data_IF_726231258502
#
_entry.id   IF_726231258502
#
_cell.length_a   1.000
_cell.length_b   1.000
_cell.length_c   1.000
_cell.angle_alpha   90.00
_cell.angle_beta   90.00
_cell.angle_gamma   90.00
#
_symmetry.space_group_name_H-M   'P 1'
#
loop_
_entity.id
_entity.type
_entity.pdbx_description
1 polymer ?
#
# COMPACT_ATOMS: atom_id res chain seq x y z
N UNK A 1 17.97 2.87 27.47
CA UNK A 1 17.17 3.73 27.14
C UNK A 1 16.56 3.26 25.85
N UNK A 2 15.20 3.61 25.58
CA UNK A 2 14.07 3.18 23.96
C UNK A 2 15.03 3.89 22.91
N UNK A 3 14.64 2.96 21.87
CA UNK A 3 15.28 3.52 20.23
C UNK A 3 14.05 4.83 20.02
N UNK A 4 14.81 5.63 19.72
CA UNK A 4 13.15 6.52 18.69
C UNK A 4 14.12 6.87 17.46
N UNK A 5 12.92 7.17 16.46
CA UNK A 5 13.46 7.35 14.95
C UNK A 5 12.98 8.97 15.12
N UNK A 6 14.20 9.78 14.64
CA UNK A 6 14.05 11.38 14.74
C UNK A 6 13.01 11.23 13.25
N UNK A 7 12.79 10.92 12.23
CA UNK A 7 11.31 11.07 11.74
C UNK A 7 10.58 10.70 11.19
N UNK A 8 9.89 10.06 12.23
CA UNK A 8 8.68 9.24 12.89
C UNK A 8 7.80 9.88 12.13
N UNK A 9 7.72 11.21 12.69
CA UNK A 9 6.80 11.83 12.24
C UNK A 9 6.55 12.36 10.00
N UNK A 10 7.85 12.58 10.31
CA UNK A 10 7.90 11.73 8.00
C UNK A 10 7.47 10.76 7.66
N UNK A 11 7.92 9.61 8.15
CA UNK A 11 7.46 8.12 7.95
C UNK A 11 6.06 8.28 7.88
N UNK A 12 5.23 8.74 9.13
CA UNK A 12 4.05 8.60 9.05
C UNK A 12 3.04 9.40 7.88
N UNK A 13 3.90 10.56 8.09
CA UNK A 13 3.18 11.27 6.73
C UNK A 13 3.22 10.81 5.32
N UNK A 14 4.33 10.24 5.19
CA UNK A 14 4.61 9.17 3.89
C UNK A 14 3.86 8.28 3.77
N UNK A 15 3.25 7.54 5.13
CA UNK A 15 2.23 6.24 4.72
C UNK A 15 0.76 6.58 4.91
N UNK A 16 0.86 7.78 5.17
CA UNK A 16 -0.84 8.15 5.01
C UNK A 16 -0.44 8.77 3.20
N UNK A 17 0.28 9.14 2.90
CA UNK A 17 0.02 9.90 1.54
C UNK A 17 -0.24 8.47 0.24
N UNK A 18 0.19 7.40 0.68
CA UNK A 18 0.50 5.85 0.52
C UNK A 18 -0.88 5.70 0.44
N UNK A 19 -1.27 5.62 1.62
CA UNK A 19 -2.89 5.27 1.74
C UNK A 19 -3.99 6.41 1.37
N UNK A 20 -3.92 7.89 1.02
CA UNK A 20 -4.96 8.02 0.30
C UNK A 20 -4.46 8.01 -1.31
N UNK A 21 -3.38 7.54 -1.63
CA UNK A 21 -2.96 7.63 -3.25
C UNK A 21 -3.67 6.28 -3.22
N UNK A 22 -3.42 5.12 -2.38
CA UNK A 22 -4.25 3.41 -1.98
C UNK A 22 -5.88 4.08 -2.61
N UNK A 23 -6.41 4.15 -1.92
CA UNK A 23 -7.68 5.14 -1.77
C UNK A 23 -8.11 5.41 -2.94
N UNK A 24 -7.71 6.52 -3.61
CA UNK A 24 -7.56 7.32 -5.00
C UNK A 24 -7.48 6.50 -6.27
N UNK A 25 -6.90 5.22 -6.24
CA UNK A 25 -6.79 4.03 -6.98
C UNK A 25 -8.19 3.08 -7.15
N UNK A 26 -8.74 2.85 -5.28
CA UNK A 26 -9.74 2.23 -5.23
C UNK A 26 -11.08 2.83 -5.70
N UNK A 27 -11.23 4.33 -5.73
CA UNK A 27 -12.51 5.03 -6.33
C UNK A 27 -12.34 4.97 -7.81
N UNK A 28 -11.32 4.92 -8.07
CA UNK A 28 -11.04 4.64 -10.01
C UNK A 28 -11.30 3.84 -9.86
N UNK A 29 -11.30 2.66 -9.63
CA UNK A 29 -11.92 0.99 -9.98
C UNK A 29 -13.22 0.73 -9.90
N UNK A 30 -13.81 1.38 -8.61
CA UNK A 30 -14.89 1.73 -8.18
C UNK A 30 -15.85 2.20 -9.11
N UNK A 31 -15.40 3.50 -9.99
CA UNK A 31 -15.79 4.31 -11.16
C UNK A 31 -16.17 3.38 -12.39
N UNK A 32 -15.15 2.89 -12.26
CA UNK A 32 -14.73 1.67 -13.87
C UNK A 32 -16.00 0.78 -13.77
N UNK A 33 -16.19 -0.12 -12.31
CA UNK A 33 -16.94 -0.95 -12.55
C UNK A 33 -18.23 -0.67 -12.45
N UNK A 34 -18.41 0.47 -11.78
CA UNK A 34 -20.26 1.31 -12.07
C UNK A 34 -20.36 1.25 -13.48
N UNK A 35 -19.20 1.79 -14.65
CA UNK A 35 -19.54 1.97 -16.06
C UNK A 35 -19.89 0.37 -16.38
N UNK A 36 -18.76 -0.25 -16.26
CA UNK A 36 -18.93 -1.84 -17.00
C UNK A 36 -20.33 -2.54 -16.47
N UNK A 37 -21.06 -1.95 -15.48
CA UNK A 37 -22.16 -3.05 -15.05
C UNK A 37 -23.49 -1.72 -15.95
N UNK A 38 -23.13 -0.45 -16.33
CA UNK A 38 -23.87 0.02 -16.89
C UNK A 38 -23.81 -0.07 -18.58
N UNK A 39 -22.94 -0.44 -19.21
CA UNK A 39 -22.95 -1.02 -20.24
C UNK A 39 -23.04 -2.32 -20.15
N UNK A 40 -23.34 -3.19 -19.28
CA UNK A 40 -24.15 -4.74 -19.46
C UNK A 40 -25.25 -4.33 -19.23
N UNK A 41 -26.24 -3.62 -18.91
CA UNK A 41 -27.37 -3.84 -18.28
C UNK A 41 -28.06 -2.57 -19.81
N UNK A 42 -27.38 -2.08 -20.61
CA UNK A 42 -27.76 -1.23 -21.82
C UNK A 42 -27.42 -2.14 -23.09
N UNK A 43 -26.85 -3.02 -23.05
CA UNK A 43 -26.44 -4.49 -23.90
C UNK A 43 -26.93 -5.57 -23.80
N UNK A 44 -27.70 -5.63 -22.80
CA UNK A 44 -29.00 -6.68 -22.41
C UNK A 44 -29.97 -5.98 -22.57
N UNK A 45 -30.40 -4.65 -22.68
CA UNK A 45 -31.47 -3.91 -23.18
C UNK A 45 -31.37 -4.25 -24.84
N UNK A 46 -30.18 -4.28 -25.44
CA UNK A 46 -30.57 -4.25 -26.66
C UNK A 46 -30.37 -6.07 -27.43
N UNK A 47 -29.73 -6.82 -26.41
CA UNK A 47 -30.03 -7.79 -27.06
C UNK A 47 -31.67 -8.69 -26.78
N UNK A 48 -32.62 -8.06 -25.99
CA UNK A 48 -33.99 -8.47 -25.70
C UNK A 48 -34.47 -7.45 -26.58
N UNK A 49 -34.51 -6.03 -27.59
CA UNK A 49 -34.84 -5.29 -28.02
C UNK A 49 -34.98 -6.56 -29.35
N UNK A 50 -34.18 -6.83 -29.82
CA UNK A 50 -33.25 -7.74 -31.04
C UNK A 50 -34.54 -8.81 -30.93
N UNK A 51 -34.21 -9.37 -29.94
CA UNK A 51 -35.10 -11.00 -29.86
C UNK A 51 -36.73 -10.76 -30.02
N UNK A 52 -37.09 -9.19 -29.15
CA UNK A 52 -38.58 -9.37 -29.34
C UNK A 52 -39.30 -8.78 -31.28
N UNK A 53 -38.20 -8.16 -31.27
CA UNK A 53 -38.59 -7.67 -33.08
C UNK A 53 -38.15 -9.14 -33.71
N UNK A 54 -37.30 -9.79 -33.85
CA UNK A 54 -37.50 -11.06 -34.40
C UNK A 54 -38.30 -11.97 -34.30
N UNK A 55 -39.26 -12.02 -32.81
CA UNK A 55 -39.85 -12.88 -32.51
C UNK A 55 -41.12 -12.05 -33.34
N UNK A 56 -41.49 -11.19 -33.34
CA UNK A 56 -42.91 -10.75 -33.86
C UNK A 56 -42.73 -10.87 -35.75
N UNK A 57 -41.79 -10.42 -36.37
CA UNK A 57 -41.39 -11.09 -37.42
C UNK A 57 -41.78 -12.33 -38.22
N UNK A 58 -41.57 -13.79 -37.33
CA UNK A 58 -41.94 -15.01 -37.54
C UNK A 58 -44.00 -15.29 -37.21
N UNK A 59 -44.49 -14.19 -36.48
CA UNK A 59 -46.11 -14.07 -36.50
C UNK A 59 -47.04 -13.37 -37.80
N UNK A 60 -45.84 -12.95 -38.59
CA UNK A 60 -46.84 -12.48 -40.49
C UNK A 60 -47.30 -11.46 -40.00
N UNK A 61 -47.44 -10.14 -39.50
CA UNK A 61 -48.22 -9.05 -39.53
C UNK A 61 -47.45 -8.11 -38.93
N UNK A 62 -46.29 -7.74 -39.11
CA UNK A 62 -45.24 -6.85 -38.28
C UNK A 62 -45.69 -5.52 -38.85
N UNK A 63 -45.69 -4.52 -38.30
CA UNK A 63 -46.07 -2.97 -38.27
C UNK A 63 -44.90 -2.20 -38.69
N UNK A 64 -44.71 -2.09 -39.60
CA UNK A 64 -43.55 -1.36 -40.45
C UNK A 64 -43.32 0.36 -39.63
N UNK A 65 -44.09 0.55 -38.72
CA UNK A 65 -43.45 1.67 -37.64
C UNK A 65 -43.11 0.90 -36.46
N UNK A 66 -43.71 0.08 -35.87
CA UNK A 66 -42.68 -0.86 -34.62
C UNK A 66 -41.62 -1.29 -35.23
N UNK A 67 -41.24 -1.68 -36.34
CA UNK A 67 -39.57 -1.53 -36.54
C UNK A 67 -38.91 -0.45 -37.04
N UNK A 68 -39.23 0.70 -37.37
CA UNK A 68 -39.02 1.84 -37.24
C UNK A 68 -38.56 2.16 -35.56
N UNK A 69 -39.50 2.11 -34.81
CA UNK A 69 -39.19 2.65 -33.73
C UNK A 69 -38.64 1.91 -32.68
N UNK A 70 -38.45 0.03 -33.16
CA UNK A 70 -36.99 -0.56 -32.84
C UNK A 70 -35.81 0.36 -33.07
N UNK A 71 -35.92 0.60 -34.48
CA UNK A 71 -34.48 0.49 -35.14
C UNK A 71 -34.06 2.02 -34.63
N UNK A 72 -34.71 3.01 -34.46
CA UNK A 72 -34.56 3.97 -33.88
C UNK A 72 -33.90 3.85 -32.30
N UNK A 73 -34.70 3.13 -31.63
CA UNK A 73 -34.52 3.06 -30.58
C UNK A 73 -32.45 2.19 -30.08
N UNK A 74 -32.66 0.92 -30.71
CA UNK A 74 -30.97 0.21 -30.89
C UNK A 74 -30.23 1.38 -31.29
N UNK A 75 -30.49 2.19 -32.38
CA UNK A 75 -29.32 3.42 -32.77
C UNK A 75 -29.39 4.58 -31.44
N UNK A 76 -30.33 4.55 -30.26
CA UNK A 76 -29.96 5.25 -29.25
C UNK A 76 -29.36 4.94 -28.67
N UNK A 77 -29.62 3.30 -28.18
CA UNK A 77 -28.88 2.34 -26.88
C UNK A 77 -27.05 2.28 -27.99
N UNK A 78 -27.02 2.00 -28.69
CA UNK A 78 -25.89 2.23 -29.73
C UNK A 78 -24.61 3.22 -28.97
N UNK A 79 -25.50 4.76 -29.38
CA UNK A 79 -25.09 5.50 -29.02
C UNK A 79 -24.77 6.04 -27.05
N UNK A 80 -25.48 5.63 -26.46
CA UNK A 80 -25.18 5.19 -25.28
C UNK A 80 -24.31 4.54 -24.54
N UNK A 81 -23.97 3.35 -25.29
CA UNK A 81 -23.02 2.49 -25.23
C UNK A 81 -21.35 3.16 -25.72
N UNK A 82 -21.41 3.97 -27.10
CA UNK A 82 -20.17 4.46 -26.92
C UNK A 82 -20.11 5.65 -25.85
N UNK A 83 -21.17 6.47 -25.46
CA UNK A 83 -20.73 7.53 -24.66
C UNK A 83 -20.27 6.76 -23.15
N UNK A 84 -20.57 5.70 -22.85
CA UNK A 84 -20.16 4.86 -21.54
C UNK A 84 -18.72 4.54 -22.11
N UNK A 85 -18.86 3.42 -23.40
CA UNK A 85 -16.94 3.30 -23.77
C UNK A 85 -16.00 4.32 -23.47
N UNK A 86 -16.52 5.55 -23.83
CA UNK A 86 -15.83 6.56 -24.11
C UNK A 86 -15.67 7.40 -22.53
N UNK A 87 -16.34 7.47 -21.74
CA UNK A 87 -16.18 7.16 -20.25
C UNK A 87 -15.41 6.45 -19.80
N UNK A 88 -15.46 5.32 -19.48
CA UNK A 88 -14.75 4.03 -19.48
C UNK A 88 -13.21 4.63 -19.83
N UNK A 89 -12.97 4.61 -20.84
CA UNK A 89 -11.65 5.14 -21.42
C UNK A 89 -11.09 5.79 -20.66
N UNK A 90 -11.60 7.20 -20.18
CA UNK A 90 -11.00 8.65 -19.89
C UNK A 90 -10.84 7.79 -17.88
N UNK A 91 -11.21 6.98 -17.86
CA UNK A 91 -11.40 6.57 -16.45
C UNK A 91 -10.58 5.66 -16.11
N UNK A 92 -9.94 4.81 -17.22
CA UNK A 92 -8.75 3.84 -17.26
C UNK A 92 -7.14 5.08 -17.56
N UNK A 93 -7.44 6.02 -17.99
CA UNK A 93 -6.40 6.41 -18.10
C UNK A 93 -6.08 7.45 -16.84
N UNK A 94 -7.18 7.81 -16.05
CA UNK A 94 -7.24 8.18 -14.94
C UNK A 94 -6.77 7.33 -14.04
N UNK A 95 -6.86 5.65 -14.02
CA UNK A 95 -6.38 4.97 -12.93
C UNK A 95 -4.96 4.87 -13.26
N UNK A 96 -4.63 4.72 -14.40
CA UNK A 96 -3.20 4.53 -14.65
C UNK A 96 -2.00 6.00 -14.26
N UNK A 97 -2.70 7.06 -14.21
CA UNK A 97 -1.96 8.00 -13.39
C UNK A 97 -2.29 8.03 -12.01
N UNK A 98 -3.09 7.34 -11.76
CA UNK A 98 -2.96 7.37 -9.73
C UNK A 98 -2.59 5.87 -9.14
N UNK A 99 -2.10 5.00 -10.25
CA UNK A 99 -1.43 4.12 -9.91
C UNK A 99 0.24 4.28 -9.86
N UNK A 100 0.47 5.36 -11.30
CA UNK A 100 1.81 5.77 -11.01
C UNK A 100 2.31 6.65 -9.27
N UNK A 101 1.47 7.55 -9.24
CA UNK A 101 1.22 8.16 -8.31
C UNK A 101 1.14 6.90 -6.77
N UNK A 102 0.38 6.08 -6.73
CA UNK A 102 0.48 4.78 -5.89
C UNK A 102 1.59 4.46 -5.56
N UNK A 103 2.50 4.03 -6.47
CA UNK A 103 3.84 3.45 -7.21
C UNK A 103 4.99 4.25 -6.64
N UNK A 104 4.70 5.64 -6.82
CA UNK A 104 5.93 6.55 -6.38
C UNK A 104 5.73 7.06 -4.58
N UNK A 105 4.47 6.49 -4.42
CA UNK A 105 3.86 6.91 -2.69
C UNK A 105 4.51 5.67 -1.90
N UNK A 106 4.69 4.64 -2.69
CA UNK A 106 5.04 2.98 -1.63
C UNK A 106 6.53 3.20 -1.75
N UNK A 107 7.02 3.57 -3.08
CA UNK A 107 8.78 3.45 -2.97
C UNK A 107 8.78 4.40 -1.82
N UNK A 108 8.81 6.16 -2.05
CA UNK A 108 8.96 6.65 -0.81
C UNK A 108 8.99 6.15 1.07
N UNK A 109 7.43 5.27 1.27
CA UNK A 109 7.96 5.08 2.23
C UNK A 109 8.84 3.79 3.14
N UNK A 110 8.85 2.90 1.36
CA UNK A 110 10.04 1.91 1.80
C UNK A 110 11.40 2.79 1.98
N UNK A 111 11.68 3.65 1.58
CA UNK A 111 12.87 4.34 1.51
C UNK A 111 13.02 5.04 2.94
N UNK A 112 11.98 5.45 3.41
CA UNK A 112 11.98 5.75 5.01
C UNK A 112 12.21 4.67 5.54
N UNK A 113 11.32 3.94 5.66
CA UNK A 113 11.17 2.73 6.16
C UNK A 113 12.82 1.83 6.37
N UNK A 114 13.31 1.78 5.10
CA UNK A 114 14.96 1.42 5.17
C UNK A 114 16.11 2.66 6.02
N UNK A 115 15.42 3.70 6.30
CA UNK A 115 16.36 5.16 6.55
C UNK A 115 16.05 4.46 8.52
N UNK A 116 14.87 4.15 9.07
CA UNK A 116 14.48 3.91 10.26
C UNK A 116 15.29 2.93 10.65
N UNK A 117 15.42 1.20 10.00
CA UNK A 117 16.21 0.25 9.92
C UNK A 117 17.44 0.56 10.26
N UNK A 118 18.00 1.14 9.39
CA UNK A 118 19.95 1.73 9.21
C UNK A 118 20.03 2.17 10.60
N UNK A 119 19.06 3.19 10.83
CA UNK A 119 18.96 4.25 12.68
C UNK A 119 19.09 3.05 13.83
N UNK A 120 17.72 2.39 13.52
CA UNK A 120 17.73 1.17 14.61
C UNK A 120 18.83 0.27 15.00
N UNK A 121 19.78 0.09 13.74
CA UNK A 121 21.08 -0.75 13.67
C UNK A 121 21.76 -0.30 14.19
N UNK A 122 22.33 1.04 13.85
CA UNK A 122 23.54 1.83 14.79
C UNK A 122 23.48 2.22 16.01
N UNK A 123 22.10 2.35 16.63
CA UNK A 123 21.48 2.62 17.76
C UNK A 123 21.94 1.42 18.66
N UNK A 124 21.38 0.17 18.30
CA UNK A 124 21.96 -0.98 18.73
C UNK A 124 23.27 -1.58 18.94
N UNK A 125 24.15 -1.53 17.93
CA UNK A 125 25.51 -1.24 18.02
C UNK A 125 26.55 0.02 19.08
N UNK A 126 25.58 1.10 19.37
CA UNK A 126 25.80 1.41 20.25
C UNK A 126 25.62 1.06 21.56
N UNK A 127 24.85 0.63 21.54
CA UNK A 127 24.35 0.45 23.48
C UNK A 127 25.14 -1.10 23.41
N UNK A 128 24.88 -1.81 22.73
CA UNK A 128 26.15 -3.19 22.65
C UNK A 128 27.40 -2.25 23.11
N UNK A 129 28.13 -1.67 22.68
CA UNK A 129 29.09 -1.02 22.54
C UNK A 129 29.67 -0.36 24.28
N UNK A 130 28.53 -0.01 24.64
CA UNK A 130 28.21 0.73 25.92
C UNK A 130 28.68 -0.18 26.70
N UNK A 131 27.60 -0.55 27.02
CA UNK A 131 27.24 -2.17 27.76
C UNK A 131 28.74 -3.57 28.13
N UNK A 132 29.17 -3.55 26.83
CA UNK A 132 30.84 -3.92 27.01
C UNK A 132 32.03 -3.03 27.63
N UNK A 133 31.93 -1.60 27.61
CA UNK A 133 32.47 -0.85 27.94
C UNK A 133 32.45 -0.58 29.52
N UNK A 134 30.75 -0.62 30.00
CA UNK A 134 30.69 -1.23 31.46
C UNK A 134 30.98 -2.48 31.78
N UNK A 135 31.03 -3.40 31.36
CA UNK A 135 31.55 -5.06 31.47
C UNK A 135 33.25 -4.89 31.99
N UNK A 136 33.56 -4.14 31.12
CA UNK A 136 35.30 -4.20 30.86
C UNK A 136 35.49 -3.73 32.12
N UNK A 137 35.00 -2.38 32.19
CA UNK A 137 35.45 -1.82 33.44
C UNK A 137 34.52 -2.36 34.86
N UNK A 138 34.21 -2.96 35.35
CA UNK A 138 33.96 -3.50 35.73
C UNK A 138 34.77 -4.92 36.22
N UNK A 139 34.96 -5.74 35.26
CA UNK A 139 35.70 -6.83 35.72
C UNK A 139 37.14 -5.90 36.24
N UNK A 140 37.67 -4.79 35.55
CA UNK A 140 38.68 -4.55 35.98
C UNK A 140 38.81 -3.87 37.59
N UNK A 141 37.86 -3.34 37.92
CA UNK A 141 38.03 -2.92 39.54
C UNK A 141 37.56 -4.26 40.00
N UNK A 142 36.75 -4.75 39.73
CA UNK A 142 36.77 -6.71 40.66
C UNK A 142 38.33 -6.77 40.86
N UNK A 143 38.52 -6.97 39.89
CA UNK A 143 40.38 -7.88 39.14
C UNK A 143 41.18 -6.98 40.53
N UNK A 144 41.00 -5.70 40.71
CA UNK A 144 42.27 -4.68 41.24
C UNK A 144 41.87 -4.79 42.38
N UNK A 145 40.04 -5.06 42.99
CA UNK A 145 40.22 -5.04 44.86
C UNK A 145 40.28 -6.72 44.55
N UNK A 146 40.04 -7.66 44.18
CA UNK A 146 40.94 -9.08 44.62
C UNK A 146 42.55 -9.19 44.33
N UNK A 147 43.13 -8.49 43.79
CA UNK A 147 44.53 -8.30 44.07
C UNK A 147 45.09 -7.50 44.84
N UNK A 148 44.67 -6.15 45.54
CA UNK A 148 44.84 -6.09 46.96
C UNK A 148 44.42 -6.70 47.90
N UNK A 149 43.31 -7.53 47.80
CA UNK A 149 43.02 -8.62 48.95
C UNK A 149 43.83 -9.32 49.34
N UNK A 150 44.89 -10.05 48.14
CA UNK A 150 45.66 -10.99 48.02
C UNK A 150 47.49 -10.55 48.52
N UNK A 151 47.45 -9.34 48.28
CA UNK A 151 48.62 -8.57 48.82
C UNK A 151 48.72 -8.55 50.04
N UNK A 152 48.22 -8.41 50.98
CA UNK A 152 47.92 -8.16 52.45
C UNK A 152 48.14 -9.46 53.45
N UNK A 153 47.84 -10.48 52.45
CA UNK A 153 48.32 -12.10 52.96
C UNK A 153 49.44 -12.74 53.24
N UNK A 154 51.04 -12.19 52.48
CA UNK A 154 51.70 -12.51 53.08
C UNK A 154 52.86 -11.98 53.46
N UNK A 155 52.77 -11.09 53.88
CA UNK A 155 53.86 -10.32 55.22
C UNK A 155 53.34 -10.31 56.44
N UNK A 156 52.90 -11.54 56.76
CA UNK A 156 53.05 -12.20 57.81
C UNK A 156 53.69 -13.44 58.67
N UNK A 157 54.68 -13.86 57.90
CA UNK A 157 55.52 -14.91 58.70
C UNK A 157 57.45 -14.36 58.49
N UNK A 158 57.83 -13.57 59.56
CA UNK A 158 59.20 -12.95 59.80
C UNK A 158 59.05 -13.42 61.18
N UNK A 159 59.53 -14.42 62.22
CA UNK A 159 59.38 -14.32 63.45
C UNK A 159 59.27 -16.15 63.75
N UNK A 160 59.75 -17.00 63.91
CA UNK A 160 60.32 -18.11 65.20
C UNK A 160 61.59 -18.74 64.17
N UNK A 161 62.31 -19.18 64.84
CA UNK A 161 63.28 -19.40 65.91
C UNK A 161 64.72 -18.96 65.80
#
# INVERSE_FOLDING_TARGET
>A
MSFQYRFDILLRLRERERDEAGAAVGQANAAIAKIDQQMQEVEQTRVGLKQAMSGESLTGNVSVDRMLQGGRYDLQLQGDLQSLADTRGKLVQELQRRQEVLKTAQIEVKRWEKLKEIDQQRYREQQNHREQLELDEAASRNFQRAAATGHDTETLDDGRD
#
